data_IF_454413539826
#
_entry.id   IF_454413539826
#
_cell.length_a   1.000
_cell.length_b   1.000
_cell.length_c   1.000
_cell.angle_alpha   90.00
_cell.angle_beta   90.00
_cell.angle_gamma   90.00
#
_symmetry.space_group_name_H-M   'P 1'
#
loop_
_entity.id
_entity.type
_entity.pdbx_description
1 polymer ?
#
# COMPACT_ATOMS: atom_id res chain seq x y z
N UNK A 1 -8.54 16.04 -30.81
CA UNK A 1 -9.60 16.61 -30.63
C UNK A 1 -10.44 16.69 -31.84
N UNK A 2 -11.55 15.89 -31.77
CA UNK A 2 -12.59 15.84 -33.17
C UNK A 2 -13.55 16.25 -32.75
N UNK A 3 -14.40 17.31 -33.42
CA UNK A 3 -15.38 18.55 -32.81
C UNK A 3 -16.79 17.30 -32.46
N UNK A 4 -17.57 17.97 -31.58
CA UNK A 4 -18.79 17.43 -30.57
C UNK A 4 -19.98 17.87 -31.17
N UNK A 5 -20.01 16.83 -32.48
CA UNK A 5 -21.14 16.90 -33.87
C UNK A 5 -22.08 15.66 -33.18
N UNK A 6 -21.39 14.71 -32.36
CA UNK A 6 -22.45 13.80 -31.93
C UNK A 6 -23.17 13.98 -30.65
N UNK A 7 -24.57 14.32 -30.28
CA UNK A 7 -24.54 14.40 -28.48
C UNK A 7 -24.48 12.76 -28.03
N UNK A 8 -23.49 12.95 -27.17
CA UNK A 8 -23.21 11.21 -26.92
C UNK A 8 -24.57 10.88 -25.84
N UNK A 9 -25.24 10.16 -26.42
CA UNK A 9 -26.12 9.32 -25.99
C UNK A 9 -26.02 8.55 -25.49
N UNK A 10 -25.64 8.41 -23.77
CA UNK A 10 -25.41 7.06 -23.34
C UNK A 10 -27.04 6.37 -23.70
N UNK A 11 -27.01 5.48 -24.40
CA UNK A 11 -28.60 4.52 -24.34
C UNK A 11 -28.56 3.49 -23.18
N UNK A 12 -30.03 3.34 -22.84
CA UNK A 12 -29.95 2.29 -21.74
C UNK A 12 -28.41 1.45 -21.83
N UNK A 13 -28.30 1.44 -20.28
CA UNK A 13 -26.93 -0.09 -20.41
C UNK A 13 -27.25 -1.14 -20.86
N UNK A 14 -26.64 -1.93 -21.52
CA UNK A 14 -27.30 -3.37 -22.52
C UNK A 14 -26.60 -4.56 -21.55
N UNK A 15 -25.78 -3.74 -20.56
CA UNK A 15 -24.38 -4.79 -19.80
C UNK A 15 -24.42 -4.93 -18.13
N UNK A 16 -24.48 -5.52 -17.36
CA UNK A 16 -24.42 -4.95 -16.16
C UNK A 16 -22.89 -4.66 -16.02
N UNK A 17 -21.90 -3.61 -15.97
CA UNK A 17 -20.71 -3.18 -15.93
C UNK A 17 -20.42 -3.38 -13.95
N UNK A 18 -19.31 -4.51 -14.20
CA UNK A 18 -18.60 -4.61 -12.74
C UNK A 18 -17.53 -4.81 -12.67
N UNK A 19 -16.62 -3.65 -11.75
CA UNK A 19 -15.40 -3.66 -11.20
C UNK A 19 -14.95 -5.02 -10.84
N UNK A 20 -14.12 -5.61 -11.05
CA UNK A 20 -13.71 -6.87 -10.61
C UNK A 20 -12.46 -6.96 -9.95
N UNK A 21 -12.31 -6.83 -8.96
CA UNK A 21 -10.69 -6.48 -8.16
C UNK A 21 -10.60 -8.14 -6.88
N UNK A 22 -9.25 -8.55 -6.88
CA UNK A 22 -8.86 -9.68 -6.01
C UNK A 22 -7.16 -10.04 -6.49
N UNK A 23 -7.00 -10.78 -5.41
CA UNK A 23 -6.01 -11.45 -5.27
C UNK A 23 -6.14 -13.34 -4.34
N UNK A 24 -4.96 -13.70 -4.91
CA UNK A 24 -4.99 -15.09 -4.48
C UNK A 24 -3.66 -15.42 -3.89
N UNK A 25 -3.49 -15.29 -2.08
CA UNK A 25 -2.25 -15.87 -1.95
C UNK A 25 -2.30 -17.17 -1.30
N UNK A 26 -1.08 -17.81 -0.96
CA UNK A 26 -0.84 -19.07 -0.56
C UNK A 26 -2.50 -19.81 0.74
N UNK A 27 -2.39 -19.17 1.50
CA UNK A 27 -3.38 -19.45 2.82
C UNK A 27 -4.66 -18.49 2.39
N UNK A 28 -4.85 -17.65 2.11
CA UNK A 28 -6.28 -16.55 1.32
C UNK A 28 -6.06 -16.21 0.22
N UNK A 29 -7.73 -16.32 -0.50
CA UNK A 29 -7.42 -15.53 -1.57
C UNK A 29 -8.72 -14.53 -1.27
N UNK A 30 -8.86 -13.10 -2.21
CA UNK A 30 -10.09 -12.10 -1.49
C UNK A 30 -10.16 -11.96 -3.11
N UNK A 31 -11.84 -11.52 -3.31
CA UNK A 31 -12.14 -11.11 -4.36
C UNK A 31 -13.01 -10.03 -4.02
N UNK A 32 -13.52 -9.01 -4.44
CA UNK A 32 -14.80 -8.00 -4.73
C UNK A 32 -15.21 -7.07 -5.60
N UNK A 33 -15.99 -7.71 -5.98
CA UNK A 33 -17.14 -6.39 -6.95
C UNK A 33 -18.13 -5.70 -6.96
N UNK A 34 -17.51 -4.57 -7.39
CA UNK A 34 -18.51 -3.36 -7.57
C UNK A 34 -18.96 -3.36 -8.52
N UNK A 35 -20.03 -2.42 -8.07
CA UNK A 35 -21.07 -2.50 -9.74
C UNK A 35 -22.40 -0.94 -9.04
N UNK A 36 -22.69 -0.65 -10.09
CA UNK A 36 -23.90 0.60 -9.73
C UNK A 36 -25.24 0.30 -9.26
N UNK A 37 -25.63 1.12 -8.05
CA UNK A 37 -26.76 1.13 -7.50
C UNK A 37 -27.65 0.68 -8.55
N UNK A 38 -29.23 0.22 -8.13
CA UNK A 38 -30.28 0.14 -8.66
C UNK A 38 -30.66 1.72 -9.12
N UNK A 39 -31.08 2.03 -10.32
CA UNK A 39 -31.78 3.59 -10.69
C UNK A 39 -32.26 3.98 -10.04
N UNK A 40 -31.69 4.87 -9.66
CA UNK A 40 -32.99 5.79 -8.48
C UNK A 40 -32.82 7.52 -8.71
N UNK A 41 -33.93 8.06 -8.38
CA UNK A 41 -33.72 9.46 -8.38
C UNK A 41 -32.85 9.90 -7.19
N UNK A 42 -31.66 9.47 -6.40
CA UNK A 42 -30.79 9.83 -5.62
C UNK A 42 -29.81 10.48 -6.36
N UNK A 43 -29.01 11.45 -5.22
CA UNK A 43 -28.15 12.38 -5.98
C UNK A 43 -26.54 11.04 -6.07
N UNK A 44 -26.61 9.65 -5.64
CA UNK A 44 -25.55 8.68 -5.44
C UNK A 44 -26.19 7.52 -6.08
N UNK A 45 -26.89 7.86 -7.21
CA UNK A 45 -27.51 7.21 -8.32
C UNK A 45 -25.89 6.47 -8.67
N UNK A 46 -24.52 7.17 -8.96
CA UNK A 46 -23.79 6.38 -9.68
C UNK A 46 -22.61 5.58 -8.08
N UNK A 47 -22.60 5.99 -6.85
CA UNK A 47 -21.80 5.76 -6.60
C UNK A 47 -21.75 3.59 -6.07
N UNK A 48 -20.57 3.47 -6.24
CA UNK A 48 -20.17 2.26 -5.99
C UNK A 48 -21.02 1.17 -5.17
N UNK A 49 -21.63 0.46 -5.65
CA UNK A 49 -22.01 -0.58 -4.18
C UNK A 49 -21.22 -2.01 -4.84
N UNK A 50 -20.82 -2.30 -3.52
CA UNK A 50 -20.23 -3.89 -3.44
C UNK A 50 -21.27 -5.21 -3.64
N UNK A 51 -21.43 -5.35 -4.42
CA UNK A 51 -22.39 -6.65 -5.20
C UNK A 51 -21.83 -8.01 -4.09
N UNK A 52 -20.94 -8.06 -4.61
CA UNK A 52 -20.12 -9.62 -4.10
C UNK A 52 -18.75 -9.22 -3.01
N UNK A 53 -18.21 -10.21 -1.97
CA UNK A 53 -17.00 -10.02 -1.57
C UNK A 53 -17.00 -11.16 -1.35
N UNK A 54 -15.72 -11.97 -1.42
CA UNK A 54 -15.31 -13.29 -1.31
C UNK A 54 -13.88 -13.53 -0.27
N UNK A 55 -13.78 -14.41 0.90
CA UNK A 55 -12.95 -14.86 0.93
C UNK A 55 -13.14 -16.49 1.16
N UNK A 56 -11.14 -17.16 0.50
CA UNK A 56 -11.34 -18.66 -0.09
C UNK A 56 -9.83 -18.90 0.63
N UNK A 57 -10.09 -20.36 1.15
CA UNK A 57 -8.56 -20.90 1.32
C UNK A 57 -7.88 -21.23 -0.18
N UNK A 58 -7.01 -21.38 0.07
CA UNK A 58 -6.08 -21.57 -1.44
C UNK A 58 -5.66 -20.52 -2.03
N UNK A 59 -4.46 -20.76 -2.85
CA UNK A 59 -3.70 -19.72 -3.56
C UNK A 59 -5.24 -19.91 -5.11
N UNK A 60 -6.20 -20.71 -5.50
CA UNK A 60 -7.21 -20.84 -6.14
C UNK A 60 -8.34 -20.80 -5.58
N UNK A 61 -9.28 -19.86 -6.47
CA UNK A 61 -11.35 -20.05 -6.03
C UNK A 61 -11.29 -21.32 -6.45
N UNK A 62 -12.17 -21.95 -5.50
CA UNK A 62 -13.21 -23.13 -5.89
C UNK A 62 -14.20 -22.99 -4.36
N UNK A 63 -15.57 -23.43 -5.13
CA UNK A 63 -16.84 -23.57 -4.64
C UNK A 63 -16.69 -23.88 -3.01
N UNK A 64 -15.68 -24.58 -2.98
CA UNK A 64 -15.71 -25.67 -2.06
C UNK A 64 -14.48 -24.99 -0.66
N UNK A 65 -13.82 -23.96 -1.21
CA UNK A 65 -13.04 -23.41 -1.11
C UNK A 65 -13.60 -22.21 -0.06
N UNK A 66 -14.71 -21.75 -0.16
CA UNK A 66 -14.87 -20.38 0.05
C UNK A 66 -15.30 -20.51 1.90
N UNK A 67 -15.24 -19.39 2.41
CA UNK A 67 -14.85 -19.72 3.73
C UNK A 67 -15.83 -18.27 4.02
N UNK A 68 -16.01 -17.41 3.37
CA UNK A 68 -16.85 -15.93 3.84
C UNK A 68 -17.37 -15.26 2.34
N UNK A 69 -18.42 -15.03 2.46
CA UNK A 69 -19.20 -14.72 1.29
C UNK A 69 -20.09 -13.88 1.45
N UNK A 70 -19.87 -12.58 1.03
CA UNK A 70 -20.38 -11.31 0.82
C UNK A 70 -21.84 -11.65 -0.21
N UNK A 71 -22.93 -11.51 -0.23
CA UNK A 71 -23.65 -10.95 -1.41
C UNK A 71 -24.62 -9.72 -0.91
N UNK A 72 -24.67 -8.80 -1.40
CA UNK A 72 -25.56 -7.49 -1.29
C UNK A 72 -24.95 -7.43 -0.08
N UNK A 73 -25.95 -7.11 0.49
CA UNK A 73 -26.11 -6.86 2.10
C UNK A 73 -26.36 -7.92 3.02
N UNK A 74 -26.24 -9.37 2.73
CA UNK A 74 -25.76 -10.46 3.45
C UNK A 74 -24.38 -10.87 3.24
N UNK A 75 -24.02 -11.05 4.33
CA UNK A 75 -22.89 -11.81 4.85
C UNK A 75 -23.10 -13.22 6.07
N UNK A 76 -22.32 -14.31 5.15
CA UNK A 76 -22.31 -15.23 5.57
C UNK A 76 -20.97 -16.27 5.49
N UNK A 77 -20.57 -16.92 6.92
CA UNK A 77 -19.54 -18.07 6.76
C UNK A 77 -19.57 -19.34 6.57
N UNK A 78 -18.60 -20.23 6.06
CA UNK A 78 -18.99 -21.49 6.20
C UNK A 78 -18.26 -22.16 7.63
N UNK A 79 -19.64 -23.01 7.80
CA UNK A 79 -19.25 -23.78 9.44
C UNK A 79 -19.42 -25.57 8.46
N UNK A 80 -18.07 -25.87 8.39
CA UNK A 80 -17.87 -27.17 7.79
C UNK A 80 -18.82 -27.25 6.38
N UNK A 81 -20.47 -27.53 6.57
CA UNK A 81 -20.76 -28.14 5.38
C UNK A 81 -21.72 -26.86 4.72
N UNK A 82 -22.10 -26.57 5.88
CA UNK A 82 -23.28 -25.40 5.37
C UNK A 82 -22.99 -24.24 5.69
N UNK A 83 -23.85 -23.08 5.49
CA UNK A 83 -23.92 -21.85 5.75
C UNK A 83 -24.42 -21.58 6.65
N UNK A 84 -23.54 -20.21 8.03
CA UNK A 84 -23.96 -19.62 8.88
C UNK A 84 -24.07 -18.33 8.17
N UNK A 85 -25.58 -17.70 8.57
CA UNK A 85 -25.69 -16.30 8.05
C UNK A 85 -24.95 -15.41 9.50
N UNK A 86 -24.15 -14.56 9.35
CA UNK A 86 -23.25 -13.83 10.18
C UNK A 86 -24.29 -12.68 10.35
N UNK A 87 -25.01 -11.67 9.43
CA UNK A 87 -25.13 -10.10 9.12
C UNK A 87 -26.51 -10.36 8.05
N UNK A 88 -27.29 -9.67 7.84
CA UNK A 88 -28.46 -9.57 6.52
C UNK A 88 -28.78 -7.81 6.22
N UNK A 89 -27.67 -7.10 6.91
CA UNK A 89 -27.95 -5.51 7.08
C UNK A 89 -26.95 -4.56 7.20
N UNK A 90 -26.21 -5.48 6.43
CA UNK A 90 -24.57 -5.04 5.88
C UNK A 90 -24.86 -3.72 4.89
N UNK A 91 -24.50 -1.83 5.18
CA UNK A 91 -24.61 -1.51 3.81
C UNK A 91 -23.96 -1.57 2.79
N UNK A 92 -24.58 -1.56 1.43
CA UNK A 92 -24.18 -1.73 0.21
C UNK A 92 -22.40 -1.23 -0.21
N UNK A 93 -22.33 -0.24 1.01
CA UNK A 93 -20.82 0.74 0.05
C UNK A 93 -19.53 0.31 1.79
N UNK A 94 -20.54 -0.09 2.75
CA UNK A 94 -19.23 -0.80 3.94
C UNK A 94 -18.74 -1.74 3.08
N UNK A 95 -17.16 -2.01 3.68
CA UNK A 95 -16.73 -4.05 3.29
C UNK A 95 -16.96 -4.73 3.99
N UNK A 96 -16.97 -5.83 3.94
CA UNK A 96 -16.97 -7.04 4.98
C UNK A 96 -16.01 -7.02 6.34
N UNK A 97 -14.87 -6.26 5.97
CA UNK A 97 -14.08 -5.66 6.74
C UNK A 97 -13.98 -5.20 7.88
N UNK A 98 -14.94 -4.22 7.33
CA UNK A 98 -15.21 -3.39 8.08
C UNK A 98 -16.55 -4.02 9.23
N UNK A 99 -17.25 -5.02 8.92
CA UNK A 99 -18.19 -5.33 9.55
C UNK A 99 -18.12 -6.77 10.49
N UNK A 100 -17.23 -7.33 10.12
CA UNK A 100 -17.10 -9.12 10.91
C UNK A 100 -15.33 -8.77 11.30
N UNK A 101 -14.58 -7.35 11.49
CA UNK A 101 -13.62 -7.23 11.69
C UNK A 101 -12.72 -8.18 13.01
N UNK A 102 -13.48 -8.72 14.07
CA UNK A 102 -12.72 -9.09 15.26
C UNK A 102 -14.13 -10.27 15.36
N UNK A 103 -15.02 -10.93 14.68
CA UNK A 103 -15.66 -12.48 15.13
C UNK A 103 -14.32 -13.27 14.74
N UNK A 104 -14.57 -13.60 16.16
CA UNK A 104 -13.91 -15.00 16.36
C UNK A 104 -14.01 -16.46 15.83
N UNK A 105 -15.39 -16.52 14.93
CA UNK A 105 -15.47 -17.75 14.09
C UNK A 105 -15.25 -16.83 12.99
N UNK A 106 -14.22 -15.91 12.44
CA UNK A 106 -13.68 -15.74 11.21
C UNK A 106 -12.39 -15.36 11.17
N UNK A 107 -11.39 -16.23 12.06
CA UNK A 107 -10.38 -15.69 11.85
C UNK A 107 -9.78 -15.02 10.70
N UNK A 108 -9.68 -15.75 9.87
CA UNK A 108 -9.19 -15.14 8.39
C UNK A 108 -9.92 -13.98 7.95
N UNK A 109 -10.84 -13.93 7.98
CA UNK A 109 -11.30 -12.02 8.06
C UNK A 109 -10.10 -10.99 8.44
N UNK A 110 -9.93 -11.18 9.55
CA UNK A 110 -8.92 -10.38 10.82
C UNK A 110 -7.29 -10.34 9.64
N UNK A 111 -6.96 -11.74 9.61
CA UNK A 111 -5.90 -12.12 9.38
C UNK A 111 -5.86 -11.42 7.95
N UNK A 112 -6.40 -11.51 7.06
CA UNK A 112 -6.46 -11.31 5.81
C UNK A 112 -6.30 -9.46 5.92
N UNK A 113 -7.30 -8.79 6.36
CA UNK A 113 -7.33 -7.35 6.53
C UNK A 113 -5.72 -7.41 7.04
N UNK A 114 -5.53 -7.46 7.95
CA UNK A 114 -4.18 -7.02 8.77
C UNK A 114 -2.99 -7.39 7.45
N UNK A 115 -3.40 -8.21 6.40
CA UNK A 115 -1.98 -8.71 5.20
C UNK A 115 -2.60 -7.25 4.47
N UNK A 116 -3.61 -7.22 4.40
CA UNK A 116 -3.74 -6.11 3.32
C UNK A 116 -3.42 -4.69 3.66
N UNK A 117 -3.83 -4.38 4.87
CA UNK A 117 -3.02 -2.94 5.80
C UNK A 117 -1.35 -2.94 5.74
N UNK A 118 -1.29 -4.16 5.72
CA UNK A 118 0.39 -3.76 5.58
C UNK A 118 1.09 -3.81 4.53
N UNK A 119 0.03 -3.38 3.50
CA UNK A 119 0.58 -3.59 1.57
C UNK A 119 1.51 -2.02 1.89
N UNK A 120 2.67 -1.59 0.85
CA UNK A 120 2.87 -0.38 0.61
C UNK A 120 3.24 -0.24 -0.78
N UNK A 121 2.42 1.15 -1.17
CA UNK A 121 2.80 1.43 -2.42
C UNK A 121 3.10 2.91 -2.50
N UNK A 122 4.63 2.75 -3.20
CA UNK A 122 5.64 3.94 -3.25
C UNK A 122 5.60 4.38 -4.89
N UNK A 123 4.87 5.05 -5.44
CA UNK A 123 4.26 5.43 -6.61
C UNK A 123 5.87 6.67 -6.95
N UNK A 124 5.49 7.92 -6.25
CA UNK A 124 6.32 8.81 -6.59
C UNK A 124 7.05 9.37 -5.15
N UNK A 125 8.09 9.11 -5.04
CA UNK A 125 8.31 9.70 -3.97
C UNK A 125 9.24 11.13 -4.54
N UNK A 126 8.41 12.15 -3.76
CA UNK A 126 8.48 13.50 -4.39
C UNK A 126 10.13 13.76 -3.78
N UNK A 127 11.03 15.13 -4.97
CA UNK A 127 11.88 14.71 -4.95
C UNK A 127 12.56 16.36 -5.11
N UNK A 128 11.61 17.38 -5.31
CA UNK A 128 11.47 18.31 -5.79
C UNK A 128 12.29 19.42 -4.01
N UNK A 129 12.24 20.85 -4.30
CA UNK A 129 13.43 21.33 -3.33
C UNK A 129 12.35 21.17 -2.14
N UNK A 130 10.81 20.98 -1.75
CA UNK A 130 10.01 21.23 -0.85
C UNK A 130 9.66 19.84 -0.28
N UNK A 131 10.46 18.74 -0.96
CA UNK A 131 10.39 17.36 -0.68
C UNK A 131 10.36 16.72 0.84
N UNK A 132 9.17 16.37 1.31
CA UNK A 132 9.61 16.22 2.51
C UNK A 132 10.95 15.78 3.23
N UNK A 133 11.05 14.67 2.87
CA UNK A 133 12.40 13.37 2.65
C UNK A 133 13.76 15.06 2.85
N UNK A 134 13.91 16.03 2.27
CA UNK A 134 15.00 16.95 2.07
C UNK A 134 14.96 17.78 3.83
N UNK A 135 13.81 17.73 3.95
CA UNK A 135 13.75 18.55 5.74
C UNK A 135 13.76 18.06 7.09
N UNK A 136 14.52 18.44 8.04
CA UNK A 136 14.42 17.59 9.04
C UNK A 136 13.19 17.73 9.89
N UNK A 137 13.16 16.40 9.86
CA UNK A 137 11.95 15.78 10.65
C UNK A 137 11.64 14.95 11.88
N UNK A 138 10.85 14.65 13.13
CA UNK A 138 10.74 14.14 14.00
C UNK A 138 11.35 12.72 14.28
N UNK A 139 12.34 12.47 14.29
CA UNK A 139 13.43 10.82 14.56
C UNK A 139 12.56 10.18 15.53
N UNK A 140 11.24 9.07 14.81
CA UNK A 140 10.47 8.42 15.97
C UNK A 140 11.23 7.13 15.31
N UNK A 141 10.58 5.78 15.70
CA UNK A 141 11.34 4.52 15.25
C UNK A 141 10.64 4.11 13.94
N UNK A 142 10.96 4.29 12.89
CA UNK A 142 10.06 4.23 11.53
C UNK A 142 10.51 2.50 10.79
N UNK A 143 9.58 1.40 11.56
CA UNK A 143 10.06 0.86 10.93
C UNK A 143 9.63 0.57 9.70
N UNK A 144 8.89 1.27 8.71
CA UNK A 144 8.17 1.25 7.64
C UNK A 144 7.85 2.73 7.07
N UNK A 145 8.72 3.01 5.95
CA UNK A 145 8.99 4.63 5.72
C UNK A 145 7.55 4.86 5.19
N UNK A 146 6.98 5.81 5.06
CA UNK A 146 5.90 6.34 4.66
C UNK A 146 6.11 6.52 3.12
N UNK A 147 4.75 6.49 2.42
CA UNK A 147 4.82 6.75 1.11
C UNK A 147 4.98 8.25 0.41
N UNK A 148 5.48 9.02 1.09
CA UNK A 148 6.38 10.33 0.96
C UNK A 148 7.06 10.76 1.09
N UNK A 149 7.69 9.75 1.91
CA UNK A 149 9.16 9.86 2.67
C UNK A 149 9.45 10.60 3.38
N UNK A 150 8.64 11.31 4.49
CA UNK A 150 8.61 12.53 5.23
C UNK A 150 9.78 11.57 6.35
N UNK A 151 9.94 10.46 6.48
CA UNK A 151 10.61 9.78 7.69
C UNK A 151 11.92 9.41 7.62
N UNK A 152 12.68 9.75 6.22
CA UNK A 152 13.79 9.08 5.71
C UNK A 152 15.02 9.07 6.38
N UNK A 153 15.24 10.07 7.16
CA UNK A 153 16.48 10.08 8.11
C UNK A 153 16.10 9.13 9.68
N UNK A 154 14.78 9.29 9.63
CA UNK A 154 14.32 8.00 10.66
C UNK A 154 14.18 6.76 10.43
N UNK A 155 14.17 6.04 9.26
CA UNK A 155 13.92 5.32 8.41
C UNK A 155 15.50 4.51 8.41
N UNK A 156 15.99 5.22 7.81
CA UNK A 156 17.58 4.77 7.69
C UNK A 156 18.32 4.59 9.24
N UNK A 157 17.78 5.43 10.28
CA UNK A 157 18.54 5.31 11.42
C UNK A 157 17.86 3.69 12.07
N UNK A 158 16.43 3.57 12.08
CA UNK A 158 15.45 2.25 12.17
C UNK A 158 16.20 1.01 11.50
N UNK A 159 16.91 1.08 10.36
CA UNK A 159 17.53 -0.15 9.20
C UNK A 159 18.78 -0.08 10.11
N UNK A 160 19.55 0.84 10.70
CA UNK A 160 20.70 0.51 11.13
C UNK A 160 20.75 0.28 12.80
N UNK A 161 19.32 0.41 13.29
CA UNK A 161 19.39 -0.25 14.74
C UNK A 161 19.06 -1.95 14.93
N UNK A 162 18.06 -2.07 14.19
CA UNK A 162 17.82 -3.33 13.94
C UNK A 162 17.05 -3.38 12.86
N UNK A 163 17.62 -3.40 12.17
CA UNK A 163 17.71 -3.94 10.17
C UNK A 163 18.83 -4.52 9.65
N UNK A 164 19.04 -4.62 8.71
CA UNK A 164 20.70 -5.02 7.66
C UNK A 164 20.96 -3.96 7.93
N UNK A 165 21.85 -3.08 8.24
CA UNK A 165 22.98 -2.28 8.37
C UNK A 165 24.01 -2.24 7.38
N UNK A 166 24.34 -3.65 7.44
CA UNK A 166 25.79 -3.78 6.51
C UNK A 166 25.10 -4.08 5.25
N UNK A 167 23.89 -4.30 4.70
CA UNK A 167 23.48 -4.28 3.15
C UNK A 167 23.02 -3.11 3.42
N UNK A 168 22.93 -2.18 3.83
CA UNK A 168 22.44 -0.56 3.79
C UNK A 168 23.35 -0.01 3.35
N UNK A 169 25.05 -0.04 3.79
CA UNK A 169 25.96 0.47 4.05
C UNK A 169 26.67 0.41 2.40
N UNK A 170 26.64 -1.26 2.43
CA UNK A 170 27.27 -1.78 1.35
C UNK A 170 26.61 -1.12 -0.24
N UNK A 171 25.05 -1.27 -0.23
CA UNK A 171 24.41 -0.86 -1.36
C UNK A 171 24.43 0.20 -1.58
N UNK A 172 23.97 1.79 -0.49
CA UNK A 172 24.80 2.65 -0.71
C UNK A 172 26.48 2.47 -1.29
N UNK A 173 27.11 1.83 -0.85
CA UNK A 173 28.70 2.45 -1.28
C UNK A 173 28.82 1.63 -3.11
N UNK A 174 28.34 1.03 -2.91
CA UNK A 174 28.29 0.43 -4.88
C UNK A 174 27.49 1.91 -5.30
N UNK A 175 26.63 2.01 -5.42
CA UNK A 175 26.05 3.39 -5.93
C UNK A 175 26.73 4.33 -5.96
N UNK A 176 27.42 5.04 -5.11
CA UNK A 176 27.98 6.38 -4.62
C UNK A 176 29.39 5.76 -3.84
N UNK A 177 30.65 5.64 -4.50
CA UNK A 177 32.06 4.98 -3.97
C UNK A 177 32.74 6.42 -3.82
N UNK A 178 33.00 6.02 -2.09
CA UNK A 178 33.70 6.97 -1.36
C UNK A 178 33.04 8.00 -0.73
N UNK A 179 31.42 8.09 -0.43
CA UNK A 179 30.60 8.65 -0.32
C UNK A 179 29.43 7.45 0.98
N UNK A 180 29.26 8.49 2.04
CA UNK A 180 28.40 7.77 3.54
C UNK A 180 27.48 8.17 3.60
N UNK A 181 26.82 7.68 4.08
CA UNK A 181 24.96 7.87 4.62
C UNK A 181 25.18 8.12 5.75
N UNK A 182 25.24 9.54 6.78
CA UNK A 182 24.89 9.65 8.10
C UNK A 182 23.76 10.12 8.37
N UNK A 183 23.14 10.48 10.07
CA UNK A 183 21.98 10.96 10.06
C UNK A 183 22.10 11.98 11.07
N UNK A 184 21.92 13.30 10.86
CA UNK A 184 22.53 14.58 11.83
C UNK A 184 21.26 13.92 13.00
N UNK A 185 21.80 14.30 14.11
CA UNK A 185 20.54 14.93 15.37
C UNK A 185 20.78 15.69 15.46
N UNK A 186 19.52 16.77 15.22
CA UNK A 186 19.75 17.77 15.97
C UNK A 186 18.71 18.51 16.99
N UNK A 187 18.46 19.41 17.50
CA UNK A 187 18.14 19.43 18.69
C UNK A 187 16.44 19.39 18.71
N UNK A 188 15.59 19.20 19.64
CA UNK A 188 14.27 19.09 19.55
C UNK A 188 14.06 17.60 19.26
N UNK A 189 15.06 16.88 18.71
CA UNK A 189 14.62 15.33 18.68
C UNK A 189 14.52 15.13 17.08
N UNK A 190 15.13 15.96 16.15
CA UNK A 190 14.76 16.00 14.78
C UNK A 190 15.95 15.16 14.10
N UNK A 191 15.67 14.15 13.10
CA UNK A 191 16.67 13.93 12.27
C UNK A 191 16.76 14.15 10.59
N UNK A 192 18.05 14.59 10.35
CA UNK A 192 18.24 14.80 9.05
C UNK A 192 18.92 13.71 8.31
N UNK A 193 19.14 13.55 6.75
CA UNK A 193 19.99 12.91 6.32
C UNK A 193 21.36 13.65 5.85
N UNK A 194 22.51 13.41 5.73
CA UNK A 194 23.56 13.81 5.62
C UNK A 194 24.33 12.93 4.81
N UNK A 195 24.56 13.24 3.60
CA UNK A 195 25.98 12.37 2.94
C UNK A 195 27.47 13.36 3.39
N UNK A 196 28.30 12.10 3.83
CA UNK A 196 29.89 12.54 3.75
C UNK A 196 30.62 11.79 2.54
N UNK A 197 30.94 12.98 1.81
CA UNK A 197 31.88 12.52 0.90
C UNK A 197 33.24 12.79 0.85
N UNK A 198 34.31 11.81 0.20
CA UNK A 198 35.53 12.05 0.30
C UNK A 198 35.99 12.93 -0.58
N UNK A 199 36.63 14.19 0.13
CA UNK A 199 37.33 15.61 -1.01
C UNK A 199 36.36 16.59 -0.86
N UNK A 200 34.97 16.24 0.45
CA UNK A 200 34.40 17.26 0.85
C UNK A 200 34.57 18.37 2.53
N UNK A 201 34.57 19.22 2.50
CA UNK A 201 35.10 19.92 4.16
C UNK A 201 33.70 19.70 4.88
N UNK A 202 32.38 19.60 3.95
CA UNK A 202 31.28 19.12 5.72
C UNK A 202 30.69 18.72 4.35
N UNK A 203 29.40 17.51 5.50
CA UNK A 203 28.65 16.42 4.92
C UNK A 203 27.45 17.74 4.23
N UNK A 204 27.23 17.01 3.35
CA UNK A 204 25.91 17.59 2.06
C UNK A 204 24.34 17.34 3.10
N UNK A 205 23.85 17.88 3.29
CA UNK A 205 22.48 18.03 3.71
C UNK A 205 21.45 17.65 3.01
N UNK A 206 20.04 16.75 2.99
CA UNK A 206 19.50 16.47 2.09
C UNK A 206 18.70 17.49 0.75
N UNK A 207 18.60 18.63 0.98
CA UNK A 207 18.33 19.49 0.37
C UNK A 207 19.14 19.90 -0.46
N UNK A 208 20.65 19.33 -0.24
CA UNK A 208 21.93 19.61 -2.19
C UNK A 208 22.06 18.87 -2.44
N UNK A 209 20.65 17.31 -2.12
CA UNK A 209 21.40 16.07 -2.85
C UNK A 209 20.79 16.24 -4.13
N UNK A 210 21.28 15.67 -5.02
CA UNK A 210 20.73 15.70 -6.58
C UNK A 210 19.47 14.55 -6.39
N UNK A 211 18.25 14.68 -7.23
CA UNK A 211 16.69 14.26 -7.31
C UNK A 211 17.35 12.36 -7.38
N UNK A 212 18.11 12.44 -8.05
CA UNK A 212 18.17 10.83 -8.21
C UNK A 212 18.89 10.52 -6.97
N UNK A 213 19.77 10.91 -6.24
CA UNK A 213 20.55 10.42 -5.14
C UNK A 213 19.56 10.14 -4.09
N UNK A 214 18.48 11.52 -3.91
CA UNK A 214 17.27 10.93 -2.56
C UNK A 214 16.84 9.96 -2.95
N UNK A 215 16.24 9.92 -4.18
CA UNK A 215 15.27 8.57 -4.78
C UNK A 215 15.97 7.60 -4.39
N UNK A 216 17.22 7.06 -4.87
CA UNK A 216 17.68 6.08 -4.52
C UNK A 216 18.20 5.83 -2.88
N UNK A 217 18.26 6.54 -2.26
CA UNK A 217 18.42 6.73 -0.65
C UNK A 217 16.72 6.41 -0.73
N UNK A 218 15.72 7.17 -0.83
CA UNK A 218 14.17 6.59 -0.48
C UNK A 218 13.73 4.99 -0.83
N UNK A 219 14.54 4.78 -1.93
CA UNK A 219 14.04 3.43 -1.99
C UNK A 219 15.15 2.24 -1.65
N UNK A 220 16.50 2.47 -1.21
CA UNK A 220 17.07 1.72 -0.12
C UNK A 220 16.51 1.40 1.45
N UNK A 221 15.88 3.08 1.55
CA UNK A 221 14.83 2.87 3.09
C UNK A 221 13.99 2.21 3.08
N UNK A 222 12.71 2.00 1.72
CA UNK A 222 11.77 1.45 1.45
C UNK A 222 12.01 -0.06 1.48
N UNK A 223 13.24 -0.54 0.36
CA UNK A 223 13.61 -2.09 0.12
C UNK A 223 14.24 -2.67 1.54
N UNK A 224 15.27 -2.08 2.38
CA UNK A 224 16.19 -2.63 3.75
C UNK A 224 15.01 -2.50 4.67
N UNK A 225 13.37 -1.75 4.57
CA UNK A 225 12.81 -2.09 5.63
C UNK A 225 12.58 -3.06 6.69
N UNK A 226 13.19 -3.19 8.21
CA UNK A 226 12.89 -3.94 9.18
C UNK A 226 12.22 -4.64 9.56
N UNK A 227 10.84 -4.40 8.73
CA UNK A 227 9.40 -4.73 8.90
C UNK A 227 8.90 -5.10 7.27
N UNK A 228 9.59 -5.93 6.53
CA UNK A 228 8.41 -6.39 5.03
C UNK A 228 7.17 -5.90 5.10
N UNK A 229 6.52 -5.44 4.31
CA UNK A 229 5.48 -5.91 3.93
C UNK A 229 5.30 -6.62 3.01
N UNK A 230 4.03 -7.24 3.33
CA UNK A 230 3.60 -8.49 2.56
C UNK A 230 3.49 -8.40 1.01
N UNK A 231 2.90 -6.91 0.61
CA UNK A 231 3.18 -6.81 -0.85
C UNK A 231 3.90 -5.09 -0.84
N UNK A 232 4.71 -4.97 -1.95
CA UNK A 232 5.24 -3.71 -2.04
C UNK A 232 4.84 -3.17 -3.37
N UNK A 233 5.04 -2.09 -3.97
CA UNK A 233 4.66 -2.09 -5.46
C UNK A 233 5.78 -0.88 -5.21
N UNK A 234 6.30 -0.54 -6.14
CA UNK A 234 7.36 0.39 -7.04
C UNK A 234 7.01 0.67 -8.01
N UNK A 235 6.96 2.15 -8.17
CA UNK A 235 6.72 2.93 -9.57
C UNK A 235 7.92 3.54 -9.37
N UNK A 236 9.14 3.29 -9.98
CA UNK A 236 10.67 3.43 -10.51
C UNK A 236 9.95 4.63 -11.79
N UNK A 237 10.73 6.03 -11.90
CA UNK A 237 10.65 6.28 -12.89
C UNK A 237 10.61 6.68 -14.35
N UNK A 238 11.49 4.92 -14.56
CA UNK A 238 11.74 4.25 -16.08
C UNK A 238 11.50 2.87 -15.56
N UNK A 239 10.29 2.39 -14.87
CA UNK A 239 9.33 0.59 -15.47
C UNK A 239 8.94 0.94 -13.92
N UNK A 240 7.75 -0.18 -13.85
CA UNK A 240 7.28 -0.87 -12.43
C UNK A 240 8.12 -2.35 -11.89
N UNK A 241 7.98 -2.07 -10.99
CA UNK A 241 8.65 -3.54 -10.30
C UNK A 241 7.56 -3.43 -8.98
N UNK A 242 6.84 -4.66 -9.29
CA UNK A 242 6.15 -5.42 -8.08
C UNK A 242 7.17 -6.55 -7.36
N UNK A 243 7.82 -6.27 -5.48
CA UNK A 243 8.23 -7.70 -5.06
C UNK A 243 6.41 -7.66 -4.26
N UNK A 244 6.66 -9.69 -3.94
CA UNK A 244 6.24 -9.96 -3.27
C UNK A 244 7.19 -10.35 -2.48
N UNK A 245 6.66 -10.62 -1.42
CA UNK A 245 7.45 -11.09 0.28
C UNK A 245 7.06 -12.09 0.84
#
# INVERSE_FOLDING_TARGET
MLGGEVPVQGGPRQNVIRLRLGFAGEDFGYAIALGLPEPSSSAFALDPEIKRECIWAGASYRPASLLVDRTGLMVRMREGRSWQVLTQHVPNYDSLFDQIDNDPNCPEVFQLRETIRRWRFYDHFRSDAEAPARQPQLGTRTPVLHHDGRELAAALQTIRVIGDRDALDAAFYDAFPGSRLHIDFQAGGRFAVELRQEGLLRPLSAAELSDGTLRYILLLAALLTPRPPSLMVLKPACTRICYLH
#
